data_IF_412929093678
#
_entry.id   IF_412929093678
#
_cell.length_a   1.000
_cell.length_b   1.000
_cell.length_c   1.000
_cell.angle_alpha   90.00
_cell.angle_beta   90.00
_cell.angle_gamma   90.00
#
_symmetry.space_group_name_H-M   'P 1'
#
loop_
_entity.id
_entity.type
_entity.pdbx_description
1 polymer ?
#
# COMPACT_ATOMS: atom_id res chain seq x y z
N UNK A 1 -10.69 -15.86 11.60
CA UNK A 1 -10.75 -14.03 11.28
C UNK A 1 -10.79 -14.00 9.31
N UNK A 2 -11.31 -13.39 8.88
CA UNK A 2 -11.11 -13.36 7.38
C UNK A 2 -11.13 -12.05 6.09
N UNK A 3 -9.98 -11.99 6.16
CA UNK A 3 -9.87 -10.42 5.33
C UNK A 3 -10.39 -10.42 3.48
N UNK A 4 -10.92 -9.37 3.25
CA UNK A 4 -11.25 -9.75 1.69
C UNK A 4 -10.94 -8.12 1.46
N UNK A 5 -10.62 -8.05 0.30
CA UNK A 5 -9.62 -6.74 -0.31
C UNK A 5 -11.24 -6.11 -1.24
N UNK A 6 -12.13 -5.18 -1.03
CA UNK A 6 -12.86 -4.55 -2.06
C UNK A 6 -11.99 -3.40 -2.95
N UNK A 7 -11.88 -4.03 -3.95
CA UNK A 7 -11.32 -2.83 -5.44
C UNK A 7 -12.72 -3.16 -6.77
N UNK A 8 -12.45 -2.18 -7.26
CA UNK A 8 -12.03 -0.70 -7.01
C UNK A 8 -12.32 0.59 -5.83
N UNK A 9 -11.57 1.15 -5.43
CA UNK A 9 -11.87 2.16 -4.30
C UNK A 9 -12.82 3.10 -4.89
N UNK A 10 -12.74 3.49 -6.00
CA UNK A 10 -13.56 5.23 -6.10
C UNK A 10 -14.26 4.85 -5.90
N UNK A 11 -15.30 3.48 -6.27
CA UNK A 11 -16.75 3.67 -6.26
C UNK A 11 -17.34 3.23 -4.42
N UNK A 12 -16.68 2.81 -3.66
CA UNK A 12 -16.83 1.95 -2.51
C UNK A 12 -16.45 2.56 -0.83
N UNK A 13 -15.06 3.70 -1.89
CA UNK A 13 -14.52 4.17 -0.11
C UNK A 13 -15.66 5.18 0.37
N UNK A 14 -16.15 5.91 -0.28
CA UNK A 14 -17.27 7.13 0.73
C UNK A 14 -18.81 6.28 0.76
N UNK A 15 -19.15 4.59 0.58
CA UNK A 15 -20.06 4.53 0.92
C UNK A 15 -20.30 4.19 1.84
N UNK A 16 -21.31 3.97 3.20
CA UNK A 16 -21.47 3.80 4.61
C UNK A 16 -20.91 1.92 4.65
N UNK A 17 -21.18 1.69 5.60
CA UNK A 17 -20.30 0.63 6.05
C UNK A 17 -21.60 -0.96 5.78
N UNK A 18 -22.58 -0.21 5.77
CA UNK A 18 -23.61 -0.98 5.61
C UNK A 18 -23.55 -1.41 3.96
N UNK A 19 -23.24 -0.33 3.56
CA UNK A 19 -23.61 -0.32 1.59
C UNK A 19 -22.41 -1.12 1.24
N UNK A 20 -21.55 -1.29 2.11
CA UNK A 20 -20.11 -1.88 1.64
C UNK A 20 -20.24 -3.42 1.44
N UNK A 21 -20.94 -3.90 3.28
CA UNK A 21 -21.44 -4.98 3.39
C UNK A 21 -22.27 -6.09 2.55
N UNK A 22 -23.74 -5.19 2.33
CA UNK A 22 -24.55 -5.34 0.91
C UNK A 22 -23.81 -5.75 -0.37
N UNK A 23 -22.66 -4.99 -0.92
CA UNK A 23 -21.52 -5.53 -1.87
C UNK A 23 -20.70 -6.94 -1.67
N UNK A 24 -20.18 -6.83 -0.46
CA UNK A 24 -19.56 -8.41 -0.28
C UNK A 24 -20.64 -9.10 0.11
N UNK A 25 -22.33 -9.25 0.31
CA UNK A 25 -22.89 -10.15 0.78
C UNK A 25 -23.48 -10.48 -0.88
N UNK A 26 -23.10 -10.34 -1.72
CA UNK A 26 -23.50 -9.97 -3.56
C UNK A 26 -22.47 -10.88 -3.87
N UNK A 27 -21.63 -10.07 -3.72
CA UNK A 27 -20.37 -11.47 -4.27
C UNK A 27 -19.53 -12.59 -3.49
N UNK A 28 -20.15 -12.88 -2.37
CA UNK A 28 -19.52 -14.24 -1.74
C UNK A 28 -19.87 -15.33 -2.56
N UNK A 29 -21.54 -15.37 -2.57
CA UNK A 29 -21.29 -16.99 -2.74
C UNK A 29 -21.07 -16.97 -4.36
N UNK A 30 -19.85 -16.09 -4.91
CA UNK A 30 -19.10 -16.60 -6.44
C UNK A 30 -17.91 -16.75 -5.81
N UNK A 31 -17.49 -16.69 -4.79
CA UNK A 31 -16.06 -16.66 -3.57
C UNK A 31 -16.36 -17.77 -3.15
N UNK A 32 -17.63 -18.59 -3.35
CA UNK A 32 -17.71 -19.70 -2.35
C UNK A 32 -18.10 -19.70 -0.63
N UNK A 33 -18.62 -17.96 -0.88
CA UNK A 33 -18.78 -18.01 1.12
C UNK A 33 -19.94 -17.56 1.61
N UNK A 34 -20.52 -18.41 2.25
CA UNK A 34 -21.83 -18.30 2.85
C UNK A 34 -21.77 -16.78 4.07
N UNK A 35 -22.76 -15.42 3.05
CA UNK A 35 -22.50 -15.02 4.09
C UNK A 35 -23.16 -14.72 5.36
N UNK A 36 -24.13 -15.73 5.63
CA UNK A 36 -25.07 -15.82 6.36
C UNK A 36 -24.24 -16.01 7.31
N UNK A 37 -23.32 -16.67 7.94
CA UNK A 37 -22.94 -16.83 8.47
C UNK A 37 -21.92 -15.85 9.22
N UNK A 38 -21.57 -14.46 8.76
CA UNK A 38 -21.44 -13.57 9.08
C UNK A 38 -21.61 -13.15 10.59
N UNK A 39 -21.22 -13.17 11.47
CA UNK A 39 -21.83 -12.78 12.81
C UNK A 39 -21.45 -10.97 13.06
N UNK A 40 -20.52 -10.64 12.61
CA UNK A 40 -19.40 -9.29 13.01
C UNK A 40 -18.65 -9.17 11.58
N UNK A 41 -18.83 -7.83 11.17
CA UNK A 41 -17.83 -7.59 10.41
C UNK A 41 -17.10 -5.58 11.10
N UNK A 42 -15.96 -5.67 10.35
CA UNK A 42 -15.30 -4.18 10.07
C UNK A 42 -15.10 -3.41 9.25
N UNK A 43 -15.45 -2.29 8.56
CA UNK A 43 -14.37 -1.89 7.30
C UNK A 43 -13.53 -1.16 7.85
N UNK A 44 -12.65 -1.15 7.32
CA UNK A 44 -11.11 -0.34 6.94
C UNK A 44 -10.88 0.56 5.60
N UNK A 45 -11.04 1.35 5.88
CA UNK A 45 -10.66 2.22 4.53
C UNK A 45 -9.33 3.17 4.64
N UNK A 46 -8.20 2.96 3.64
CA UNK A 46 -7.28 2.96 3.06
C UNK A 46 -6.92 3.93 1.75
N UNK A 47 -7.73 5.01 2.11
CA UNK A 47 -7.68 6.01 0.75
C UNK A 47 -6.69 6.80 -0.08
N UNK A 48 -5.57 6.35 0.66
CA UNK A 48 -3.95 6.68 0.16
C UNK A 48 -3.03 5.62 0.87
N UNK A 49 -3.41 4.37 0.58
CA UNK A 49 -2.60 3.76 0.43
C UNK A 49 -1.56 2.99 -0.37
N UNK A 50 -1.37 2.97 -1.44
CA UNK A 50 -0.60 3.17 -2.52
C UNK A 50 -0.44 3.94 -3.68
N UNK A 51 1.06 4.82 -4.02
CA UNK A 51 1.25 5.82 -5.09
C UNK A 51 0.65 5.20 -5.98
N UNK A 52 0.14 5.87 -7.04
CA UNK A 52 -0.68 5.68 -8.14
C UNK A 52 0.15 4.68 -9.09
N UNK A 53 -0.49 3.57 -9.49
CA UNK A 53 0.10 2.57 -10.39
C UNK A 53 -0.46 2.58 -11.60
N UNK A 54 -0.40 4.19 -12.36
CA UNK A 54 -0.64 3.44 -13.85
C UNK A 54 0.54 4.00 -15.08
N UNK A 55 0.66 3.45 -16.17
CA UNK A 55 1.78 3.99 -16.83
C UNK A 55 2.45 5.47 -16.78
N UNK A 56 4.05 5.42 -16.86
CA UNK A 56 4.85 6.31 -16.68
C UNK A 56 4.98 6.90 -15.32
N UNK A 57 4.13 6.05 -14.20
CA UNK A 57 4.29 6.85 -12.40
C UNK A 57 5.71 6.36 -12.07
N UNK A 58 6.67 4.83 -12.23
CA UNK A 58 7.50 4.49 -11.92
C UNK A 58 8.83 5.58 -11.58
N UNK A 59 8.76 6.34 -12.69
CA UNK A 59 10.03 7.66 -13.10
C UNK A 59 9.44 8.74 -11.94
N UNK A 60 8.28 8.80 -11.30
CA UNK A 60 8.26 9.78 -10.41
C UNK A 60 8.92 9.43 -8.66
N UNK A 61 9.11 8.44 -9.21
CA UNK A 61 9.40 7.54 -7.98
C UNK A 61 10.99 8.23 -7.05
N UNK A 62 11.25 8.49 -6.02
CA UNK A 62 12.63 9.55 -5.70
C UNK A 62 13.59 8.53 -5.60
N UNK A 63 14.54 8.70 -5.50
CA UNK A 63 15.71 7.75 -5.26
C UNK A 63 15.86 7.69 -3.82
N UNK A 64 16.66 7.21 -2.95
CA UNK A 64 16.96 6.95 -1.94
C UNK A 64 17.39 8.18 -0.81
N UNK A 65 18.68 8.21 -1.88
CA UNK A 65 19.16 9.55 -2.25
C UNK A 65 18.86 11.19 -2.89
N UNK A 66 18.55 12.00 -1.94
CA UNK A 66 18.38 13.31 -2.76
C UNK A 66 19.45 14.51 -2.61
N UNK A 67 19.29 15.73 -3.50
CA UNK A 67 20.11 16.74 -3.33
C UNK A 67 20.62 17.25 -2.02
N UNK A 68 19.02 16.96 -0.57
CA UNK A 68 19.28 17.41 0.18
C UNK A 68 20.32 16.97 1.06
N UNK A 69 21.51 17.41 1.44
CA UNK A 69 22.67 16.92 2.66
C UNK A 69 22.05 16.34 4.08
N UNK A 70 22.79 15.15 4.22
CA UNK A 70 21.64 14.62 5.69
C UNK A 70 20.14 14.27 5.16
N UNK A 71 19.64 14.24 4.41
CA UNK A 71 18.30 13.66 4.02
C UNK A 71 18.01 12.63 3.31
N UNK A 72 17.41 11.36 3.46
CA UNK A 72 17.26 9.97 3.02
C UNK A 72 16.00 10.14 3.29
N UNK A 73 15.33 8.99 1.94
CA UNK A 73 14.08 8.87 1.63
C UNK A 73 14.39 6.75 1.94
N UNK A 74 12.96 6.31 2.93
CA UNK A 74 12.67 4.76 2.57
C UNK A 74 11.21 4.50 2.60
N UNK A 75 10.58 3.28 2.01
CA UNK A 75 9.28 3.60 2.00
C UNK A 75 9.01 2.67 0.66
N UNK A 76 8.02 1.87 0.38
CA UNK A 76 7.99 1.35 -1.19
C UNK A 76 7.37 2.25 -2.29
N UNK A 77 7.34 3.30 -1.71
CA UNK A 77 7.19 4.73 -2.97
C UNK A 77 8.75 4.84 -3.07
N UNK A 78 9.81 4.56 -2.79
CA UNK A 78 10.81 5.20 -3.46
C UNK A 78 11.73 4.24 -4.22
N UNK A 79 12.30 4.63 -5.32
CA UNK A 79 12.88 3.70 -6.87
C UNK A 79 13.16 2.65 -6.42
N UNK A 80 12.90 1.59 -6.92
CA UNK A 80 13.23 -0.10 -7.00
C UNK A 80 12.69 -0.76 -7.25
N UNK A 81 13.63 -2.17 -8.01
CA UNK A 81 12.98 -2.84 -8.97
C UNK A 81 11.08 -3.67 -8.61
N UNK A 82 10.82 -3.63 -7.76
CA UNK A 82 9.59 -4.10 -6.96
C UNK A 82 8.53 -2.91 -7.10
N UNK A 83 6.98 -2.96 -7.02
CA UNK A 83 5.82 -2.24 -6.54
C UNK A 83 5.98 -1.85 -5.22
N UNK A 84 4.76 -1.07 -5.47
CA UNK A 84 4.46 -0.59 -3.66
C UNK A 84 4.42 -1.96 -3.24
N UNK A 85 4.97 -2.55 -2.18
CA UNK A 85 5.13 -3.68 -1.76
C UNK A 85 5.77 -3.56 -0.46
N UNK A 86 5.52 -4.64 0.58
CA UNK A 86 6.43 -5.14 1.85
C UNK A 86 7.57 -4.68 1.58
N UNK A 87 8.45 -5.62 1.04
CA UNK A 87 9.73 -6.11 0.47
C UNK A 87 10.34 -4.89 -0.08
N UNK A 88 9.41 -4.31 -0.73
CA UNK A 88 9.88 -2.75 -1.27
C UNK A 88 10.62 -1.74 -0.42
N UNK A 89 9.75 -1.86 0.79
CA UNK A 89 9.79 -1.21 2.13
C UNK A 89 11.00 -0.71 2.75
N UNK A 90 11.05 -2.66 2.87
CA UNK A 90 12.41 -3.48 3.51
C UNK A 90 13.57 -3.08 3.06
N UNK A 91 13.25 -3.07 1.47
CA UNK A 91 14.52 -3.21 0.60
C UNK A 91 15.14 -1.47 0.98
N UNK A 92 14.26 -1.01 0.57
CA UNK A 92 14.65 1.14 0.34
C UNK A 92 15.13 1.18 1.91
N UNK A 93 14.34 0.36 2.90
CA UNK A 93 15.02 0.86 4.38
C UNK A 93 16.02 0.32 4.74
N UNK A 94 16.66 -0.51 4.10
CA UNK A 94 18.19 -1.18 4.41
C UNK A 94 18.74 -0.68 3.38
N UNK A 95 18.46 0.20 1.84
CA UNK A 95 19.32 1.26 1.00
C UNK A 95 19.83 2.08 2.15
N UNK A 96 18.85 3.18 2.65
CA UNK A 96 18.87 4.42 3.21
C UNK A 96 19.61 4.37 4.33
N UNK A 97 19.53 3.14 5.34
CA UNK A 97 20.14 2.92 6.41
C UNK A 97 21.85 3.16 6.05
N UNK A 98 22.20 2.11 5.17
CA UNK A 98 23.39 2.01 4.32
C UNK A 98 24.46 3.09 3.65
N UNK A 99 23.17 3.97 2.99
CA UNK A 99 23.62 5.26 2.75
C UNK A 99 23.94 6.71 3.35
N UNK A 100 23.17 6.28 4.57
CA UNK A 100 23.19 7.09 6.29
C UNK A 100 24.91 6.66 6.56
N UNK A 101 25.03 5.40 6.97
CA UNK A 101 26.26 4.99 7.15
C UNK A 101 27.63 5.64 6.13
N UNK A 102 27.47 5.48 5.21
CA UNK A 102 28.45 5.79 4.09
C UNK A 102 28.57 7.46 4.24
N UNK A 103 27.46 8.22 4.15
CA UNK A 103 27.58 8.96 4.20
C UNK A 103 28.33 10.04 5.67
N UNK A 104 27.75 9.46 6.71
CA UNK A 104 28.83 9.40 8.04
C UNK A 104 30.26 9.23 7.50
N UNK A 105 30.33 8.28 6.88
CA UNK A 105 31.82 8.14 7.66
C UNK A 105 32.59 9.00 5.97
N UNK A 106 32.07 9.58 5.18
CA UNK A 106 32.52 10.74 4.04
C UNK A 106 32.74 12.16 4.70
N UNK A 107 32.39 12.30 5.79
CA UNK A 107 32.65 13.61 6.72
C UNK A 107 33.97 13.74 7.75
#
# INVERSE_FOLDING_TARGET
MSTIILSPPDKIIGLKDEEIFEIFKRDAPRLGIDSTRVTNYRVIRHPADFYLLSPNMNRLRPQSRISVNGLFLAGDYVQQSFMATMEGAVITGNNAARDVIKAEKSM
#
